data_IF_499573485519
#
_entry.id   IF_499573485519
#
_cell.length_a   1.000
_cell.length_b   1.000
_cell.length_c   1.000
_cell.angle_alpha   90.00
_cell.angle_beta   90.00
_cell.angle_gamma   90.00
#
_symmetry.space_group_name_H-M   'P 1'
#
loop_
_entity.id
_entity.type
_entity.pdbx_description
1 polymer ?
#
# COMPACT_ATOMS: atom_id res chain seq x y z
N UNK A 1 -27.04 -2.73 1.62
CA UNK A 1 -25.55 -3.50 2.08
C UNK A 1 -26.27 -4.83 2.22
N UNK A 2 -25.41 -5.90 2.21
CA UNK A 2 -26.11 -7.07 2.41
C UNK A 2 -25.37 -7.38 4.44
N UNK A 3 -26.23 -7.51 5.19
CA UNK A 3 -26.14 -7.27 6.34
C UNK A 3 -25.78 -8.82 6.86
N UNK A 4 -24.48 -9.33 7.53
CA UNK A 4 -23.85 -10.45 7.61
C UNK A 4 -23.53 -10.31 8.74
N UNK A 5 -24.31 -11.73 9.35
CA UNK A 5 -23.90 -12.12 11.48
C UNK A 5 -22.70 -12.93 11.22
N UNK A 6 -21.53 -12.36 12.21
CA UNK A 6 -20.00 -13.02 12.40
C UNK A 6 -19.82 -13.44 13.79
N UNK A 7 -19.41 -14.41 14.46
CA UNK A 7 -18.97 -14.36 15.47
C UNK A 7 -17.98 -13.86 15.33
N UNK A 8 -17.45 -12.68 16.71
CA UNK A 8 -16.25 -11.98 17.09
C UNK A 8 -16.61 -11.87 18.42
N UNK A 9 -15.08 -12.11 18.87
CA UNK A 9 -14.64 -11.65 20.21
C UNK A 9 -14.71 -10.32 20.44
N UNK A 10 -15.71 -10.13 21.92
CA UNK A 10 -16.20 -8.79 22.00
C UNK A 10 -15.20 -7.65 22.47
N UNK A 11 -14.15 -8.66 23.34
CA UNK A 11 -13.63 -7.49 23.76
C UNK A 11 -11.92 -7.65 23.03
N UNK A 12 -11.86 -8.37 21.92
CA UNK A 12 -10.71 -8.13 20.80
C UNK A 12 -11.37 -6.87 19.69
N UNK A 13 -12.72 -6.95 19.66
CA UNK A 13 -13.58 -5.44 19.28
C UNK A 13 -13.38 -4.66 19.86
N UNK A 14 -13.43 -4.36 21.05
CA UNK A 14 -13.55 -3.08 21.86
C UNK A 14 -12.30 -3.05 21.37
N UNK A 15 -11.34 -3.78 21.85
CA UNK A 15 -9.73 -3.18 21.91
C UNK A 15 -9.21 -2.71 20.49
N UNK A 16 -9.65 -3.05 19.25
CA UNK A 16 -9.45 -2.99 18.22
C UNK A 16 -10.50 -1.67 18.00
N UNK A 17 -11.20 -1.38 18.10
CA UNK A 17 -12.02 0.06 18.03
C UNK A 17 -11.35 0.97 18.65
N UNK A 18 -10.62 0.69 20.53
CA UNK A 18 -9.90 2.01 20.79
C UNK A 18 -8.65 2.18 20.05
N UNK A 19 -8.29 1.24 19.57
CA UNK A 19 -6.95 1.05 18.73
C UNK A 19 -7.17 1.98 17.49
N UNK A 20 -7.90 1.81 16.91
CA UNK A 20 -8.23 2.19 15.40
C UNK A 20 -8.84 4.06 15.66
N UNK A 21 -9.82 4.28 16.83
CA UNK A 21 -10.24 5.36 17.15
C UNK A 21 -12.23 5.42 16.17
N UNK A 22 -12.40 3.78 16.01
CA UNK A 22 -13.50 4.15 15.13
C UNK A 22 -14.45 3.95 15.59
N UNK A 23 -15.79 4.19 15.45
CA UNK A 23 -16.59 5.04 15.84
C UNK A 23 -17.70 3.62 15.83
N UNK A 24 -17.62 2.75 15.26
CA UNK A 24 -18.58 1.57 15.23
C UNK A 24 -17.77 -0.04 14.90
N UNK A 25 -18.43 -0.78 15.31
CA UNK A 25 -18.01 -2.13 15.29
C UNK A 25 -17.58 -2.39 13.72
N UNK A 26 -18.34 -2.26 12.44
CA UNK A 26 -18.87 -2.11 11.16
C UNK A 26 -17.35 -1.39 10.73
N UNK A 27 -16.82 -0.56 11.29
CA UNK A 27 -15.64 0.76 10.71
C UNK A 27 -14.30 -0.09 11.53
N UNK A 28 -14.80 -0.33 12.62
CA UNK A 28 -13.27 -1.33 12.92
C UNK A 28 -13.25 -2.95 12.08
N UNK A 29 -14.13 -3.55 11.95
CA UNK A 29 -13.70 -4.60 10.89
C UNK A 29 -13.81 -4.24 8.95
N UNK A 30 -14.12 -3.32 8.32
CA UNK A 30 -14.04 -2.67 7.51
C UNK A 30 -12.53 -2.14 7.38
N UNK A 31 -12.05 -1.31 8.55
CA UNK A 31 -10.40 -1.49 8.34
C UNK A 31 -9.28 -2.50 8.24
N UNK A 32 -9.99 -3.23 9.43
CA UNK A 32 -9.29 -4.31 9.72
C UNK A 32 -8.79 -5.32 8.49
N UNK A 33 -10.05 -5.47 7.68
CA UNK A 33 -9.98 -6.27 6.37
C UNK A 33 -9.41 -5.20 5.15
N UNK A 34 -9.49 -4.09 5.10
CA UNK A 34 -8.63 -3.08 4.21
C UNK A 34 -7.19 -2.73 4.34
N UNK A 35 -6.66 -3.29 6.03
CA UNK A 35 -5.46 -3.00 6.20
C UNK A 35 -4.77 -4.72 5.99
N UNK A 36 -5.46 -5.57 5.65
CA UNK A 36 -5.15 -6.77 5.99
C UNK A 36 -4.92 -7.17 4.45
N UNK A 37 -5.70 -6.77 3.30
CA UNK A 37 -5.79 -6.63 1.90
C UNK A 37 -4.23 -5.89 1.49
N UNK A 38 -3.91 -4.63 2.45
CA UNK A 38 -3.18 -3.68 1.90
C UNK A 38 -1.82 -4.45 2.35
N UNK A 39 -1.39 -5.10 3.39
CA UNK A 39 -0.41 -5.67 3.64
C UNK A 39 -0.36 -6.93 2.63
N UNK A 40 -1.03 -8.03 2.37
CA UNK A 40 -1.41 -9.16 1.50
C UNK A 40 -1.14 -8.15 0.19
N UNK A 41 -1.11 -7.51 -0.55
CA UNK A 41 -1.06 -6.86 -1.60
C UNK A 41 0.28 -6.73 -2.69
N UNK A 42 1.11 -6.65 -1.54
CA UNK A 42 2.95 -6.71 -2.52
C UNK A 42 4.00 -6.94 -1.64
N UNK A 43 4.09 -8.51 -1.83
CA UNK A 43 5.01 -9.52 -1.63
C UNK A 43 5.55 -9.26 -2.82
N UNK A 44 5.19 -9.27 -4.37
CA UNK A 44 5.77 -9.60 -5.76
C UNK A 44 6.52 -8.17 -5.77
N UNK A 45 6.31 -7.30 -5.27
CA UNK A 45 6.74 -6.01 -6.14
C UNK A 45 7.82 -5.68 -5.03
N UNK A 46 8.40 -6.14 -4.22
CA UNK A 46 9.28 -5.78 -3.01
C UNK A 46 10.09 -7.09 -3.48
N UNK A 47 9.70 -8.25 -4.06
CA UNK A 47 10.73 -9.30 -4.33
C UNK A 47 11.38 -9.20 -5.52
N UNK A 48 10.39 -8.42 -6.74
CA UNK A 48 11.14 -8.27 -7.70
C UNK A 48 11.98 -6.80 -7.95
N UNK A 49 11.98 -5.96 -6.73
CA UNK A 49 13.15 -4.92 -6.40
C UNK A 49 14.55 -5.48 -5.60
N UNK A 50 13.92 -6.65 -4.73
CA UNK A 50 15.03 -7.28 -4.35
C UNK A 50 16.12 -8.14 -4.94
N UNK A 51 15.47 -9.06 -5.58
CA UNK A 51 15.45 -10.25 -7.04
C UNK A 51 16.63 -9.75 -7.72
N UNK A 52 16.69 -8.35 -7.96
CA UNK A 52 16.89 -7.86 -9.41
C UNK A 52 18.44 -7.72 -9.05
N UNK A 53 19.16 -8.46 -9.58
CA UNK A 53 20.75 -8.34 -9.95
C UNK A 53 21.16 -7.28 -11.12
N UNK A 54 21.95 -6.79 -11.41
CA UNK A 54 22.37 -5.84 -12.02
C UNK A 54 23.42 -6.53 -12.71
N UNK A 55 23.77 -6.50 -13.90
CA UNK A 55 24.87 -6.59 -14.63
C UNK A 55 25.93 -5.79 -14.75
N UNK A 56 27.04 -6.08 -14.58
CA UNK A 56 28.54 -4.86 -14.16
C UNK A 56 28.15 -3.34 -14.70
N UNK A 57 28.02 -3.73 -16.25
CA UNK A 57 27.49 -2.94 -17.22
C UNK A 57 26.57 -2.14 -17.04
N UNK A 58 25.88 -2.09 -16.18
CA UNK A 58 24.61 -1.50 -15.75
C UNK A 58 24.90 -0.91 -14.43
N UNK A 59 25.73 -1.10 -13.81
CA UNK A 59 26.64 0.03 -12.86
C UNK A 59 27.35 0.75 -13.00
N UNK A 60 27.37 2.41 -12.25
CA UNK A 60 27.87 3.51 -12.71
C UNK A 60 27.66 3.96 -14.08
N UNK A 61 26.42 3.74 -14.48
CA UNK A 61 26.33 4.53 -16.19
C UNK A 61 25.72 5.50 -16.20
N UNK A 62 26.65 6.46 -16.55
CA UNK A 62 26.93 7.65 -16.63
C UNK A 62 25.42 8.96 -16.53
N UNK A 63 25.48 9.26 -15.84
CA UNK A 63 24.28 10.26 -15.20
C UNK A 63 23.82 11.22 -16.72
N UNK A 64 22.47 10.77 -17.09
CA UNK A 64 21.86 11.63 -18.19
C UNK A 64 21.21 12.61 -17.51
N UNK A 65 21.52 14.06 -17.87
CA UNK A 65 20.48 15.10 -17.53
C UNK A 65 19.11 14.94 -18.49
N UNK A 66 17.95 15.23 -17.96
CA UNK A 66 16.93 14.96 -19.00
C UNK A 66 16.40 16.43 -19.55
N UNK A 67 16.54 16.45 -21.03
CA UNK A 67 16.09 17.64 -22.22
C UNK A 67 15.30 18.19 -21.24
N UNK A 68 15.36 19.28 -20.55
CA UNK A 68 13.92 20.29 -20.52
C UNK A 68 12.73 20.16 -21.42
N UNK A 69 11.49 19.95 -21.64
CA UNK A 69 10.81 19.77 -22.65
C UNK A 69 10.60 21.70 -22.67
N UNK A 70 11.15 22.10 -23.89
CA UNK A 70 11.60 23.23 -24.37
C UNK A 70 9.70 23.97 -24.68
N UNK A 71 8.88 24.01 -24.15
CA UNK A 71 7.29 24.39 -24.22
C UNK A 71 8.00 25.52 -25.10
N UNK A 72 7.34 25.31 -26.29
CA UNK A 72 7.43 26.83 -27.49
C UNK A 72 6.31 27.67 -26.80
N UNK A 73 6.86 28.94 -26.69
CA UNK A 73 6.08 30.24 -26.13
C UNK A 73 5.49 30.46 -27.68
N UNK A 74 4.31 30.63 -27.87
CA UNK A 74 3.56 30.82 -28.83
C UNK A 74 3.04 32.27 -28.57
N UNK A 75 3.67 33.39 -28.92
CA UNK A 75 3.17 34.83 -29.05
C UNK A 75 2.62 35.29 -30.45
#
# INVERSE_FOLDING_TARGET
MAITSIDIDQDELKTAKQLTGAKSNRETVDLALRTLIAVRRQPAAVERIISRSFEPEQIDAPTITPAGTRRAERL
#
